data_IF_683591822116
#
_entry.id   IF_683591822116
#
_cell.length_a   1.000
_cell.length_b   1.000
_cell.length_c   1.000
_cell.angle_alpha   90.00
_cell.angle_beta   90.00
_cell.angle_gamma   90.00
#
_symmetry.space_group_name_H-M   'P 1'
#
loop_
_entity.id
_entity.type
_entity.pdbx_description
1 polymer ?
#
# COMPACT_ATOMS: atom_id res chain seq x y z
N UNK A 1 14.66 -5.75 -9.34
CA UNK A 1 14.73 -5.33 -7.64
C UNK A 1 13.71 -6.62 -6.97
N UNK A 2 13.49 -7.64 -7.43
CA UNK A 2 12.71 -8.35 -7.06
C UNK A 2 13.10 -9.26 -5.43
N UNK A 3 14.45 -8.83 -4.93
CA UNK A 3 14.96 -9.68 -4.12
C UNK A 3 14.18 -9.41 -2.46
N UNK A 4 13.68 -8.70 -2.56
CA UNK A 4 13.11 -7.97 -0.94
C UNK A 4 12.43 -8.91 -0.73
N UNK A 5 11.06 -8.73 -2.00
CA UNK A 5 9.94 -9.39 -1.81
C UNK A 5 9.70 -11.11 -1.41
N UNK A 6 11.32 -11.73 -1.98
CA UNK A 6 11.19 -13.03 -1.59
C UNK A 6 11.78 -13.56 -0.43
N UNK A 7 11.79 -12.85 0.44
CA UNK A 7 12.29 -13.43 1.77
C UNK A 7 11.11 -14.04 3.05
N UNK A 8 10.09 -13.22 2.17
CA UNK A 8 8.46 -13.73 3.34
C UNK A 8 8.34 -15.08 2.64
N UNK A 9 8.48 -15.47 1.04
CA UNK A 9 8.64 -16.85 0.16
C UNK A 9 9.77 -18.07 1.05
N UNK A 10 10.78 -17.38 1.88
CA UNK A 10 11.94 -18.36 2.16
C UNK A 10 11.08 -18.69 3.73
N UNK A 11 10.76 -18.27 4.57
CA UNK A 11 9.78 -18.87 5.79
C UNK A 11 9.07 -19.62 5.38
N UNK A 12 7.60 -19.48 4.21
CA UNK A 12 7.10 -20.40 3.75
C UNK A 12 7.52 -21.63 3.20
N UNK A 13 6.90 -22.94 2.87
CA UNK A 13 7.41 -24.23 1.93
C UNK A 13 6.72 -24.54 1.23
N UNK A 14 6.74 -25.50 0.11
CA UNK A 14 5.33 -25.95 -0.43
C UNK A 14 4.74 -24.98 -1.27
N UNK A 15 3.31 -25.57 -0.96
CA UNK A 15 2.32 -25.01 -1.49
C UNK A 15 1.97 -23.46 -0.72
N UNK A 16 2.99 -23.36 0.49
CA UNK A 16 2.53 -22.26 1.20
C UNK A 16 3.29 -21.01 0.42
N UNK A 17 4.22 -21.10 0.12
CA UNK A 17 5.34 -20.68 -0.76
C UNK A 17 4.82 -19.72 -2.04
N UNK A 18 4.05 -20.66 -3.14
CA UNK A 18 3.31 -20.47 -4.12
C UNK A 18 2.11 -19.88 -3.71
N UNK A 19 1.61 -19.56 -2.65
CA UNK A 19 0.55 -18.92 -2.28
C UNK A 19 0.60 -17.18 -2.10
N UNK A 20 2.06 -17.32 -0.90
CA UNK A 20 2.89 -16.26 -1.01
C UNK A 20 3.12 -15.39 -2.34
N UNK A 21 3.65 -15.93 -3.02
CA UNK A 21 4.27 -15.24 -4.23
C UNK A 21 3.31 -14.78 -5.39
N UNK A 22 2.07 -15.70 -5.21
CA UNK A 22 0.77 -15.01 -5.88
C UNK A 22 0.02 -13.97 -5.01
N UNK A 23 0.26 -13.64 -4.05
CA UNK A 23 -0.36 -12.51 -3.02
C UNK A 23 0.70 -11.85 -3.02
N UNK A 24 1.64 -11.81 -3.50
CA UNK A 24 2.89 -10.62 -3.87
C UNK A 24 2.47 -9.79 -5.13
N UNK A 25 2.15 -10.67 -6.50
CA UNK A 25 1.66 -10.51 -7.75
C UNK A 25 0.75 -9.98 -7.71
N UNK A 26 -0.40 -10.11 -7.13
CA UNK A 26 -1.75 -9.76 -6.83
C UNK A 26 -1.90 -8.25 -6.49
N UNK A 27 -0.92 -8.47 -4.68
CA UNK A 27 -1.02 -6.33 -4.40
C UNK A 27 0.08 -5.62 -5.25
N UNK A 28 1.05 -6.31 -6.12
CA UNK A 28 1.55 -5.64 -7.29
C UNK A 28 0.60 -4.73 -8.16
N UNK A 29 -0.48 -6.00 -8.61
CA UNK A 29 -0.96 -5.52 -9.58
C UNK A 29 -2.51 -4.68 -9.02
N UNK A 30 -2.42 -4.04 -7.85
CA UNK A 30 -3.43 -3.72 -7.35
C UNK A 30 -5.35 -4.45 -6.97
N UNK A 31 -4.60 -5.71 -6.65
CA UNK A 31 -6.08 -6.87 -6.72
C UNK A 31 -5.67 -6.79 -5.07
N UNK A 32 -5.77 -6.36 -3.92
CA UNK A 32 -5.82 -6.41 -2.49
C UNK A 32 -6.30 -7.56 -2.05
N UNK A 33 -7.93 -7.93 -2.71
CA UNK A 33 -8.87 -8.85 -2.64
C UNK A 33 -8.40 -10.28 -2.72
N UNK A 34 -8.04 -10.38 -4.00
CA UNK A 34 -7.09 -11.39 -4.68
C UNK A 34 -5.54 -12.05 -3.71
N UNK A 35 -4.88 -10.61 -3.32
CA UNK A 35 -3.90 -10.84 -2.77
C UNK A 35 -4.07 -11.95 -1.10
N UNK A 36 -5.21 -10.69 -0.55
CA UNK A 36 -5.56 -11.14 0.74
C UNK A 36 -6.46 -12.73 0.69
N UNK A 37 -6.55 -13.49 -0.07
CA UNK A 37 -7.86 -14.42 -0.18
C UNK A 37 -6.61 -15.66 -0.53
N UNK A 38 -5.00 -14.94 -1.08
CA UNK A 38 -3.76 -15.98 -1.12
C UNK A 38 -3.06 -16.21 -0.02
N UNK A 39 -3.04 -14.89 1.02
CA UNK A 39 -2.29 -15.09 2.24
C UNK A 39 -2.82 -15.52 2.99
N UNK A 40 -4.14 -16.02 3.24
CA UNK A 40 -5.00 -16.83 3.82
C UNK A 40 -5.06 -18.37 3.44
N UNK A 41 -4.66 -18.58 2.25
CA UNK A 41 -4.55 -19.68 1.48
C UNK A 41 -3.22 -20.53 2.58
N UNK A 42 -2.27 -19.30 1.98
CA UNK A 42 -0.79 -19.92 2.60
C UNK A 42 -1.06 -20.34 4.11
N UNK A 43 -1.49 -18.88 4.84
CA UNK A 43 -2.04 -19.73 6.27
C UNK A 43 -2.51 -21.23 6.58
N UNK A 44 -3.21 -21.23 6.00
CA UNK A 44 -3.75 -22.89 5.45
C UNK A 44 -3.09 -23.54 5.41
N UNK A 45 -1.92 -23.58 4.82
CA UNK A 45 -1.47 -24.34 4.17
C UNK A 45 0.58 -24.61 5.62
N UNK A 46 0.12 -23.48 6.55
CA UNK A 46 1.21 -24.18 7.36
C UNK A 46 1.94 -22.46 7.42
N UNK A 47 1.45 -21.76 7.00
CA UNK A 47 2.40 -20.44 6.91
C UNK A 47 1.97 -19.12 7.96
N UNK A 48 2.56 -19.29 9.13
CA UNK A 48 1.90 -18.24 9.95
C UNK A 48 1.63 -16.81 9.54
N UNK A 49 3.13 -16.54 9.37
CA UNK A 49 3.82 -15.11 9.32
C UNK A 49 2.28 -14.57 7.55
N UNK A 50 1.55 -15.58 7.10
CA UNK A 50 0.92 -15.68 5.85
C UNK A 50 -0.55 -14.98 6.89
N UNK A 51 -0.70 -15.52 7.97
CA UNK A 51 -2.09 -14.93 8.65
C UNK A 51 -1.76 -13.96 8.92
N UNK A 52 -0.77 -13.02 9.72
CA UNK A 52 -0.70 -11.28 9.72
C UNK A 52 -0.48 -10.73 8.59
N UNK A 53 -0.40 -11.15 7.44
CA UNK A 53 -0.25 -10.24 5.83
C UNK A 53 -1.46 -10.57 5.84
N UNK A 54 -2.54 -11.86 6.22
CA UNK A 54 -3.56 -11.50 4.97
C UNK A 54 -4.42 -10.72 6.49
N UNK A 55 -4.56 -10.67 7.46
CA UNK A 55 -4.98 -9.31 8.40
C UNK A 55 -4.85 -7.22 7.82
N UNK A 56 -3.70 -7.76 7.47
CA UNK A 56 -3.16 -6.36 7.23
C UNK A 56 -3.47 -5.86 5.70
N UNK A 57 -3.74 -7.13 5.35
CA UNK A 57 -4.58 -6.95 3.64
C UNK A 57 -6.00 -6.20 3.66
N UNK A 58 -6.36 -6.98 4.44
CA UNK A 58 -8.29 -6.80 4.45
C UNK A 58 -8.13 -5.45 5.43
N UNK A 59 -7.18 -4.92 6.45
CA UNK A 59 -7.40 -3.98 6.73
C UNK A 59 -6.98 -2.56 5.46
N UNK A 60 -5.97 -3.26 4.85
CA UNK A 60 -5.46 -1.70 3.47
C UNK A 60 -7.01 -1.74 3.07
N UNK A 61 -7.58 -2.64 2.59
CA UNK A 61 -9.17 -2.91 1.95
C UNK A 61 -10.20 -1.79 2.62
N UNK A 62 -9.89 -2.20 4.27
CA UNK A 62 -11.34 -1.78 4.95
C UNK A 62 -11.08 -0.06 4.95
N UNK A 63 -9.53 0.29 5.08
CA UNK A 63 -8.84 1.98 5.25
C UNK A 63 -9.63 2.68 3.93
N UNK A 64 -9.65 1.47 2.57
CA UNK A 64 -10.32 2.48 1.26
C UNK A 64 -11.36 2.65 1.63
N UNK A 65 -12.15 1.78 1.84
CA UNK A 65 -13.64 1.51 2.20
C UNK A 65 -14.17 2.95 3.13
N UNK A 66 -13.36 2.69 4.22
CA UNK A 66 -13.92 4.06 5.66
C UNK A 66 -13.28 5.22 4.14
N UNK A 67 -11.98 5.12 4.08
CA UNK A 67 -12.17 6.53 3.34
C UNK A 67 -13.30 7.14 2.06
N UNK A 68 -13.49 6.49 1.53
CA UNK A 68 -14.71 6.68 0.69
C UNK A 68 -16.01 6.87 1.37
N UNK A 69 -16.30 6.55 2.47
CA UNK A 69 -17.17 6.95 3.38
C UNK A 69 -17.64 8.06 4.06
N UNK A 70 -16.05 8.92 4.17
CA UNK A 70 -15.54 9.71 5.40
C UNK A 70 -15.41 9.27 6.96
N UNK A 71 -15.00 8.15 6.60
CA UNK A 71 -14.76 7.68 8.36
C UNK A 71 -15.84 7.57 9.40
N UNK A 72 -17.12 7.57 8.46
CA UNK A 72 -18.41 7.29 9.84
C UNK A 72 -17.78 6.01 10.18
N UNK A 73 -18.49 5.84 11.65
CA UNK A 73 -18.13 4.81 12.99
C UNK A 73 -18.43 3.37 11.90
N UNK A 74 -19.57 3.15 11.00
CA UNK A 74 -20.45 2.01 10.59
C UNK A 74 -18.88 1.41 9.42
N UNK A 75 -18.35 2.21 9.01
CA UNK A 75 -17.34 2.52 7.71
C UNK A 75 -15.75 1.74 8.46
N UNK A 76 -15.70 2.25 9.84
CA UNK A 76 -14.34 2.18 10.55
C UNK A 76 -14.43 0.96 11.10
N UNK A 77 -15.47 0.14 11.07
CA UNK A 77 -15.75 -1.18 12.32
C UNK A 77 -14.46 -2.38 11.87
N UNK A 78 -14.80 -2.53 10.14
CA UNK A 78 -13.77 -3.47 9.67
C UNK A 78 -12.34 -3.33 9.54
N UNK A 79 -11.99 -1.66 10.10
CA UNK A 79 -10.55 -1.41 9.60
C UNK A 79 -9.98 -1.53 11.45
N UNK A 80 -11.14 -1.35 12.60
CA UNK A 80 -10.57 -1.54 13.61
C UNK A 80 -10.75 -2.78 14.47
N UNK A 81 -11.26 -3.56 13.65
CA UNK A 81 -11.34 -5.34 13.95
C UNK A 81 -9.80 -5.80 13.35
N UNK A 82 -9.82 -5.48 11.72
CA UNK A 82 -7.73 -5.79 11.38
C UNK A 82 -7.46 -5.30 12.59
N UNK A 83 -7.29 -3.88 13.26
CA UNK A 83 -6.21 -3.51 13.53
C UNK A 83 -5.78 -4.55 14.95
N UNK A 84 -7.23 -4.79 15.59
CA UNK A 84 -7.78 -5.64 16.77
C UNK A 84 -6.81 -6.96 16.81
N UNK A 85 -7.40 -7.46 15.61
CA UNK A 85 -6.89 -9.25 15.32
C UNK A 85 -5.30 -8.96 15.17
N UNK A 86 -4.48 -7.62 14.85
CA UNK A 86 -3.21 -7.79 15.14
C UNK A 86 -2.43 -7.14 16.11
N UNK A 87 -3.40 -6.98 17.65
CA UNK A 87 -2.99 -7.07 18.68
C UNK A 87 -2.22 -8.21 18.86
N UNK A 88 -3.05 -9.35 18.86
CA UNK A 88 -2.32 -10.69 18.97
C UNK A 88 -0.65 -11.13 18.71
N UNK A 89 -0.86 -10.56 17.62
CA UNK A 89 0.94 -10.43 16.63
C UNK A 89 1.56 -9.85 17.24
N UNK A 90 1.10 -8.48 17.55
CA UNK A 90 1.97 -7.56 17.90
C UNK A 90 3.01 -7.42 19.38
N UNK A 91 2.62 -8.40 19.88
CA UNK A 91 3.23 -8.57 21.22
C UNK A 91 4.77 -9.28 20.76
N UNK A 92 6.13 -8.90 20.27
CA UNK A 92 7.39 -8.84 20.72
C UNK A 92 7.51 -9.32 18.83
N UNK A 93 6.57 -9.05 17.87
CA UNK A 93 6.61 -8.69 16.36
C UNK A 93 6.96 -7.47 15.88
N UNK A 94 8.28 -7.46 15.57
CA UNK A 94 8.05 -5.37 15.03
C UNK A 94 7.45 -5.76 13.48
N UNK A 95 7.31 -6.88 12.63
CA UNK A 95 6.61 -6.63 11.33
C UNK A 95 4.85 -6.36 11.61
N UNK A 96 4.55 -7.34 13.10
CA UNK A 96 3.29 -6.84 13.40
C UNK A 96 2.62 -5.65 13.68
N UNK A 97 3.37 -5.11 15.06
CA UNK A 97 3.70 -3.83 14.92
C UNK A 97 3.88 -2.77 13.97
N UNK A 98 4.24 -2.78 12.97
CA UNK A 98 4.68 -2.08 12.38
C UNK A 98 3.29 -1.99 10.95
N UNK A 99 2.56 -3.27 10.98
CA UNK A 99 1.39 -3.05 9.83
C UNK A 99 0.39 -2.70 10.68
N UNK A 100 -0.34 -2.79 12.22
CA UNK A 100 -0.72 -2.22 13.18
C UNK A 100 -0.44 -1.13 12.96
N UNK A 101 0.49 -0.49 13.09
CA UNK A 101 0.55 1.47 13.75
C UNK A 101 0.23 1.66 11.61
N UNK A 102 0.45 1.43 10.42
CA UNK A 102 -0.32 1.63 9.00
C UNK A 102 -1.72 2.01 9.43
N UNK A 103 -2.12 0.32 10.24
CA UNK A 103 -3.49 0.57 9.93
C UNK A 103 -4.26 1.64 10.80
N UNK A 104 -3.78 2.06 12.15
CA UNK A 104 -4.09 3.00 12.88
C UNK A 104 -3.89 4.03 12.57
N UNK A 105 -2.77 4.60 11.29
CA UNK A 105 -2.65 5.83 11.02
C UNK A 105 -3.87 6.16 9.71
N UNK A 106 -4.68 5.13 9.41
CA UNK A 106 -5.41 5.35 8.30
C UNK A 106 -6.98 5.25 9.18
N UNK A 107 -7.51 4.97 10.62
CA UNK A 107 -8.30 6.03 11.24
C UNK A 107 -8.52 7.20 10.82
N UNK A 108 -7.33 8.08 11.45
CA UNK A 108 -7.86 9.81 11.25
C UNK A 108 -7.44 10.42 9.78
N UNK A 109 -6.66 9.22 9.05
CA UNK A 109 -6.88 9.58 7.55
C UNK A 109 -8.24 9.48 6.60
N UNK A 110 -9.09 8.98 7.09
CA UNK A 110 -10.44 8.36 5.82
C UNK A 110 -11.48 9.75 7.23
N UNK A 111 -10.76 9.40 8.36
CA UNK A 111 -12.24 10.92 8.76
C UNK A 111 -11.12 12.03 8.53
N UNK A 112 -10.28 12.40 8.01
CA UNK A 112 -9.74 13.72 7.42
C UNK A 112 -8.69 14.48 8.79
N UNK A 113 -8.56 13.59 9.92
CA UNK A 113 -8.14 14.75 11.12
C UNK A 113 -6.10 14.64 10.53
N UNK A 114 -6.31 16.12 10.21
CA UNK A 114 -4.70 16.40 9.64
C UNK A 114 -3.66 15.98 11.33
N UNK A 115 -4.08 16.31 11.85
CA UNK A 115 -3.01 16.67 12.94
C UNK A 115 -2.74 14.92 13.75
N UNK A 116 -3.96 14.40 13.81
CA UNK A 116 -3.68 13.04 14.15
C UNK A 116 -3.45 11.88 13.39
N UNK A 117 -3.89 11.85 11.84
CA UNK A 117 -3.08 11.25 11.31
C UNK A 117 -1.28 11.80 11.12
N UNK A 118 -1.37 13.13 10.97
CA UNK A 118 0.53 13.53 11.19
C UNK A 118 0.94 12.52 12.09
N UNK A 119 0.93 12.27 13.49
CA UNK A 119 1.32 12.29 14.13
C UNK A 119 1.44 10.44 14.39
N UNK A 120 0.28 9.77 14.02
CA UNK A 120 0.58 8.55 13.47
C UNK A 120 1.14 7.62 12.46
N UNK A 121 1.50 9.37 11.27
CA UNK A 121 2.54 8.58 10.34
C UNK A 121 3.93 8.66 10.56
N UNK A 122 4.55 9.68 11.92
CA UNK A 122 5.60 9.83 12.46
C UNK A 122 5.65 8.03 12.82
N UNK A 123 4.55 7.52 13.58
CA UNK A 123 4.85 6.70 14.47
C UNK A 123 4.95 5.13 13.13
N UNK A 124 4.33 5.07 12.51
CA UNK A 124 4.02 4.03 11.63
C UNK A 124 5.34 3.95 10.92
N UNK A 125 5.90 5.09 10.74
CA UNK A 125 7.40 5.12 9.65
C UNK A 125 8.53 4.70 10.52
N UNK A 126 7.96 5.12 12.17
CA UNK A 126 9.35 4.82 13.09
C UNK A 126 9.03 3.32 13.38
N UNK A 127 8.28 2.92 13.24
CA UNK A 127 7.89 1.25 13.71
C UNK A 127 8.54 0.58 12.42
N UNK A 128 8.06 0.75 11.14
CA UNK A 128 8.93 0.60 9.58
C UNK A 128 10.67 0.59 10.00
N UNK A 129 11.08 1.51 10.16
CA UNK A 129 12.37 1.52 10.66
C UNK A 129 12.82 0.75 11.64
N UNK A 130 12.31 0.91 12.66
CA UNK A 130 12.81 -0.67 14.02
C UNK A 130 12.60 -1.98 13.08
N UNK A 131 11.29 -2.23 12.09
CA UNK A 131 11.46 -3.28 11.55
C UNK A 131 12.37 -3.53 10.42
N UNK A 132 12.94 -2.57 10.43
CA UNK A 132 14.41 -2.75 9.34
C UNK A 132 15.63 -3.19 9.78
N UNK A 133 15.52 -2.33 11.02
CA UNK A 133 16.85 -2.37 12.00
C UNK A 133 17.29 -3.86 12.29
N UNK A 134 15.88 -4.44 12.39
CA UNK A 134 15.44 -5.97 12.81
C UNK A 134 16.33 -6.90 11.77
N UNK A 135 15.94 -6.46 10.75
CA UNK A 135 16.16 -7.02 9.27
C UNK A 135 15.24 -8.20 9.01
N UNK A 136 13.89 -7.80 9.50
CA UNK A 136 12.63 -8.16 9.01
C UNK A 136 12.51 -7.77 7.55
N UNK A 137 11.13 -8.93 6.73
CA UNK A 137 11.03 -9.05 6.04
C UNK A 137 9.72 -7.39 5.44
N UNK A 138 9.98 -6.60 4.21
CA UNK A 138 9.27 -5.65 4.06
C UNK A 138 7.65 -6.20 4.34
N UNK A 139 6.68 -4.50 4.97
CA UNK A 139 5.88 -5.00 5.07
C UNK A 139 4.89 -5.31 3.38
N UNK A 140 3.66 -6.30 3.55
CA UNK A 140 3.32 -7.09 2.66
C UNK A 140 2.05 -5.97 1.88
N UNK A 141 2.82 -6.07 -0.03
CA UNK A 141 2.11 -5.11 -0.67
C UNK A 141 2.33 -3.62 -0.84
N UNK A 142 2.40 -3.06 0.17
CA UNK A 142 2.83 -1.27 0.73
C UNK A 142 3.25 -1.04 1.85
N UNK A 143 4.53 -0.52 1.64
CA UNK A 143 5.00 0.01 3.03
C UNK A 143 4.86 1.15 3.60
N UNK A 144 5.14 1.57 4.85
CA UNK A 144 4.68 2.38 5.09
C UNK A 144 4.42 4.34 4.68
N UNK A 145 5.82 3.77 3.93
CA UNK A 145 6.20 5.23 3.19
C UNK A 145 5.09 5.22 1.92
N UNK A 146 4.49 4.33 1.43
CA UNK A 146 4.05 4.57 0.26
C UNK A 146 2.53 5.20 1.20
N UNK A 147 2.53 4.29 2.24
CA UNK A 147 1.26 4.60 2.83
C UNK A 147 0.70 6.30 3.30
N UNK A 148 2.44 7.00 3.20
CA UNK A 148 2.57 7.68 4.10
C UNK A 148 1.81 8.53 2.88
N UNK A 149 2.33 8.78 1.68
CA UNK A 149 2.33 9.17 0.38
C UNK A 149 0.73 9.41 0.43
N UNK A 150 -0.24 8.12 0.69
CA UNK A 150 -1.72 8.12 0.08
C UNK A 150 -2.32 8.56 1.37
N UNK A 151 -2.45 8.92 2.40
CA UNK A 151 -3.21 9.19 3.18
C UNK A 151 -2.79 11.09 3.28
N UNK A 152 -1.33 11.45 2.36
CA UNK A 152 -1.03 12.82 2.27
C UNK A 152 -2.53 12.93 1.21
N UNK A 153 -2.30 12.29 0.06
CA UNK A 153 -3.35 12.40 -1.13
C UNK A 153 -4.48 12.65 -0.36
N UNK A 154 -5.16 11.99 0.14
CA UNK A 154 -6.98 11.92 0.64
C UNK A 154 -7.03 13.16 1.04
N UNK A 155 -6.01 14.20 2.00
CA UNK A 155 -6.16 15.12 2.12
C UNK A 155 -5.54 16.51 1.52
N UNK A 156 -5.41 16.28 0.22
CA UNK A 156 -4.74 17.02 -0.95
C UNK A 156 -3.79 17.45 -0.37
N UNK A 157 -2.84 17.09 0.16
CA UNK A 157 -1.28 17.61 0.61
C UNK A 157 -0.42 17.04 -0.04
N UNK A 158 -0.28 17.53 -1.51
CA UNK A 158 0.21 17.22 -3.02
C UNK A 158 1.76 17.20 -2.25
N UNK A 159 1.91 18.16 -1.45
CA UNK A 159 3.54 18.29 -1.35
C UNK A 159 4.12 17.44 0.06
N UNK A 160 3.33 17.30 0.80
CA UNK A 160 3.64 16.04 1.59
C UNK A 160 3.68 14.52 1.34
N UNK A 161 2.56 14.45 0.42
CA UNK A 161 2.44 13.26 -0.36
C UNK A 161 3.72 13.36 -1.00
N UNK A 162 3.70 13.99 -2.13
CA UNK A 162 5.59 13.93 -3.11
C UNK A 162 6.72 14.00 -2.26
N UNK A 163 6.72 14.49 -1.26
CA UNK A 163 8.14 14.43 -0.53
C UNK A 163 7.98 12.97 0.15
N UNK A 164 6.66 11.74 0.71
CA UNK A 164 6.14 10.43 1.36
C UNK A 164 6.93 9.64 0.28
N UNK A 165 5.90 9.82 -1.19
CA UNK A 165 6.65 8.76 -2.50
C UNK A 165 8.03 9.26 -2.74
N UNK A 166 8.52 10.13 -3.03
CA UNK A 166 10.48 10.28 -3.01
C UNK A 166 10.88 9.03 -1.90
N UNK A 167 10.66 9.53 -0.68
CA UNK A 167 10.93 8.51 0.52
C UNK A 167 10.90 7.10 0.23
N UNK A 168 9.29 6.54 -0.49
CA UNK A 168 9.46 5.49 -0.58
C UNK A 168 10.12 5.12 -1.59
N UNK A 169 10.07 5.82 -2.62
CA UNK A 169 11.21 5.38 -4.26
C UNK A 169 12.12 5.25 -3.76
N UNK A 170 13.17 5.88 -2.99
CA UNK A 170 14.30 5.28 -2.42
C UNK A 170 15.04 3.93 -1.31
N UNK A 171 13.48 3.71 -1.10
CA UNK A 171 13.63 2.09 0.50
C UNK A 171 13.10 1.68 -1.25
N UNK A 172 11.68 1.35 -1.57
CA UNK A 172 11.32 0.26 -1.66
C UNK A 172 11.66 0.13 -3.16
N UNK A 173 11.91 1.43 -4.04
CA UNK A 173 12.16 1.68 -5.61
C UNK A 173 10.53 1.96 -6.08
N UNK A 174 10.90 1.90 -7.46
CA UNK A 174 9.74 2.18 -8.11
C UNK A 174 8.39 1.23 -8.32
N UNK A 175 7.78 1.06 -7.10
CA UNK A 175 6.79 -0.14 -7.03
C UNK A 175 5.62 0.55 -8.10
N UNK A 176 4.41 -0.18 -8.22
CA UNK A 176 3.44 0.44 -9.23
C UNK A 176 2.74 1.40 -8.19
N UNK A 177 2.38 1.57 -7.00
CA UNK A 177 2.10 2.37 -5.76
C UNK A 177 2.94 3.26 -5.74
N UNK A 178 4.08 3.74 -5.96
CA UNK A 178 4.73 4.60 -5.82
C UNK A 178 4.95 5.41 -7.27
N UNK A 179 4.57 4.67 -8.27
CA UNK A 179 4.23 5.50 -9.74
C UNK A 179 3.14 5.92 -9.73
N UNK A 180 1.81 5.00 -9.45
CA UNK A 180 0.68 5.93 -9.28
C UNK A 180 0.49 7.19 -8.32
N UNK A 181 1.43 7.21 -6.94
CA UNK A 181 1.63 7.71 -6.00
C UNK A 181 2.10 9.55 -6.62
N UNK A 182 2.94 8.89 -7.80
CA UNK A 182 3.78 10.10 -7.96
C UNK A 182 2.20 10.88 -8.98
N UNK A 183 1.69 10.23 -9.89
CA UNK A 183 1.24 10.55 -10.96
C UNK A 183 0.27 11.33 -10.57
N UNK A 184 -0.60 10.56 -9.63
CA UNK A 184 -1.92 11.61 -8.74
C UNK A 184 -1.42 13.04 -8.12
N UNK A 185 -0.15 12.93 -7.52
CA UNK A 185 0.77 13.75 -7.52
C UNK A 185 0.45 15.36 -8.02
N UNK A 186 1.67 14.82 -8.80
CA UNK A 186 1.49 15.69 -10.04
C UNK A 186 0.46 16.17 -10.79
N UNK A 187 -0.64 15.39 -11.27
CA UNK A 187 -2.30 15.55 -11.39
C UNK A 187 -2.58 16.98 -10.10
N UNK A 188 -2.48 16.31 -9.02
CA UNK A 188 -3.20 17.52 -8.07
C UNK A 188 -2.67 18.66 -8.17
N UNK A 189 -1.65 18.88 -8.13
CA UNK A 189 -0.49 20.02 -8.23
C UNK A 189 -0.68 20.92 -9.69
N UNK A 190 -1.77 19.94 -10.25
CA UNK A 190 -1.84 20.46 -12.33
C UNK A 190 -0.41 20.19 -12.89
N UNK A 191 0.29 19.69 -12.85
CA UNK A 191 2.37 19.63 -13.49
C UNK A 191 1.82 18.96 -14.35
N UNK A 192 2.35 19.23 -15.78
CA UNK A 192 2.93 18.70 -16.71
C UNK A 192 3.63 17.30 -16.31
N UNK A 193 4.02 17.05 -15.88
CA UNK A 193 5.07 15.68 -15.38
C UNK A 193 3.71 14.36 -15.15
N UNK A 194 2.72 15.11 -14.75
CA UNK A 194 1.77 14.23 -14.58
C UNK A 194 1.14 13.14 -15.64
N UNK A 195 1.35 13.48 -16.99
CA UNK A 195 1.28 12.81 -17.90
C UNK A 195 2.22 12.15 -18.17
N UNK A 196 3.72 12.30 -17.66
CA UNK A 196 4.89 11.61 -18.03
C UNK A 196 4.61 10.28 -16.69
N UNK A 197 4.29 11.10 -15.58
CA UNK A 197 4.14 9.63 -14.22
C UNK A 197 3.22 8.43 -15.47
N UNK A 198 1.67 8.99 -15.21
CA UNK A 198 0.71 7.98 -15.87
C UNK A 198 1.51 7.36 -17.12
N UNK A 199 2.04 7.92 -17.79
CA UNK A 199 2.93 7.09 -18.86
C UNK A 199 3.70 5.42 -18.48
N UNK A 200 4.36 5.80 -17.46
CA UNK A 200 5.34 5.13 -16.75
C UNK A 200 4.38 4.55 -15.92
N UNK A 201 3.94 4.81 -15.24
CA UNK A 201 2.94 3.98 -14.75
C UNK A 201 2.40 2.73 -15.65
N UNK A 202 1.90 3.21 -17.11
CA UNK A 202 1.45 2.25 -17.95
C UNK A 202 2.46 1.35 -18.84
N UNK A 203 3.72 2.14 -18.70
CA UNK A 203 4.60 1.03 -19.22
C UNK A 203 4.60 0.25 -18.00
N UNK A 204 5.06 0.46 -17.39
CA UNK A 204 5.22 -0.87 -16.37
C UNK A 204 4.46 -1.69 -16.47
N UNK A 205 3.02 -1.55 -16.84
CA UNK A 205 1.79 -2.36 -16.45
C UNK A 205 2.74 -3.95 -17.62
N UNK A 206 3.06 -2.77 -19.01
CA UNK A 206 2.95 -3.37 -20.11
C UNK A 206 1.67 -4.73 -20.58
N UNK A 207 2.22 -5.66 -20.94
CA UNK A 207 0.90 -6.84 -21.14
C UNK A 207 0.26 -7.42 -19.40
N UNK A 208 0.84 -6.94 -18.54
CA UNK A 208 0.14 -7.98 -17.60
C UNK A 208 -1.09 -7.74 -17.59
N UNK A 209 -1.94 -8.89 -17.16
CA UNK A 209 -3.49 -9.33 -17.22
C UNK A 209 -4.01 -8.63 -16.30
N UNK A 210 -5.58 -7.87 -16.67
CA UNK A 210 -6.16 -6.96 -15.69
C UNK A 210 -6.31 -5.68 -15.97
N UNK A 211 -7.70 -5.34 -15.69
CA UNK A 211 -7.62 -3.76 -15.92
C UNK A 211 -8.44 -3.55 -14.24
N UNK A 212 -7.28 -3.08 -13.64
CA UNK A 212 -7.92 -2.54 -11.78
C UNK A 212 -8.38 -0.85 -12.47
N UNK A 213 -9.10 -0.43 -11.71
CA UNK A 213 -9.26 1.15 -11.75
C UNK A 213 -7.95 2.21 -11.95
N UNK A 214 -7.30 1.63 -10.86
CA UNK A 214 -6.01 2.78 -11.31
C UNK A 214 -5.41 2.53 -12.69
N UNK A 215 -5.40 1.50 -13.88
CA UNK A 215 -4.52 1.71 -14.80
C UNK A 215 -6.31 2.01 -15.76
N UNK A 216 -7.28 2.35 -15.36
CA UNK A 216 -7.99 3.11 -15.95
C UNK A 216 -8.07 4.30 -16.01
N UNK A 217 -8.06 4.69 -14.53
CA UNK A 217 -7.40 5.99 -14.15
C UNK A 217 -6.31 6.77 -14.86
N UNK A 218 -5.22 5.94 -15.35
CA UNK A 218 -3.96 6.09 -15.66
C UNK A 218 -4.19 6.16 -17.24
N UNK A 219 -4.83 5.75 -18.30
CA UNK A 219 -5.21 5.59 -19.16
C UNK A 219 -6.04 6.82 -19.69
N UNK A 220 -7.20 6.77 -18.67
CA UNK A 220 -8.23 8.01 -19.67
C UNK A 220 -7.38 9.56 -19.06
N UNK A 221 -6.24 9.55 -17.74
CA UNK A 221 -5.31 10.53 -17.76
C UNK A 221 -4.46 10.73 -19.25
N UNK A 222 -3.84 10.46 -19.80
CA UNK A 222 -3.27 10.20 -21.08
C UNK A 222 -3.54 10.88 -22.02
N UNK A 223 -5.23 10.30 -22.59
CA UNK A 223 -5.53 10.88 -23.13
C UNK A 223 -6.55 12.35 -23.13
N UNK A 224 -6.08 12.84 -22.18
CA UNK A 224 -6.49 14.34 -22.23
C UNK A 224 -5.36 15.29 -22.99
N UNK A 225 -5.93 16.24 -23.67
CA UNK A 225 -5.65 17.17 -24.36
C UNK A 225 -4.21 17.72 -24.01
N UNK A 226 -3.69 18.12 -22.32
CA UNK A 226 -2.33 18.32 -21.78
C UNK A 226 -1.50 17.42 -22.13
N UNK A 227 -1.58 16.47 -21.99
CA UNK A 227 -1.11 14.64 -21.93
C UNK A 227 -0.56 14.74 -24.06
N UNK A 228 -1.20 15.45 -24.63
CA UNK A 228 -1.06 15.48 -26.40
C UNK A 228 0.61 16.19 -26.73
N UNK A 229 1.06 15.36 -27.36
CA UNK A 229 2.94 15.96 -27.69
C UNK A 229 2.51 17.31 -28.29
N UNK A 230 3.11 18.46 -27.46
CA UNK A 230 2.84 19.61 -28.31
C UNK A 230 3.97 19.08 -29.70
N UNK A 231 3.28 19.75 -30.65
CA UNK A 231 3.77 20.13 -32.30
C UNK A 231 4.22 21.20 -32.40
#
# INVERSE_FOLDING_TARGET
>A
MVAALVQDATTCRGDAARHVTEAVRLGETFDLSGAAAEYDAAARAGCDAAAEAALYVRGLIAARAADAQFGSAASLEPLTQAIGALDAYAVGDPTARAMQAVLRAAVPAAQHERAEMALRIEEMLRHESLQLEAKQAPLPVMSAHEMAGYFWLQLHLYLEAGRAFDAAAMRVGRTPYVLLGHARTAAGRQEPAACEQYSRLLAWWGSRPGSPPELTEARDYVKRPQCAPRR
#
